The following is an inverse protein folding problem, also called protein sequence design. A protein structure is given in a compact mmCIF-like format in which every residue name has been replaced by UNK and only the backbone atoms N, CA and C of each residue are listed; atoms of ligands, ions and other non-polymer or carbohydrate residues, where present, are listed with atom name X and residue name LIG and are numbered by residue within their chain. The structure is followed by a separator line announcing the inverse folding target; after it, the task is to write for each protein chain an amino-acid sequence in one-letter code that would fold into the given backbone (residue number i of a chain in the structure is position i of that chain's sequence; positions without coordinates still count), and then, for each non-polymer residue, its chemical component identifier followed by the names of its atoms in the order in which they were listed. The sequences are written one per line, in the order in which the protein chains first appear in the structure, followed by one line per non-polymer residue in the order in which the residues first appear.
data_IF_254764434544
#
_entry.id   IF_254764434544
#
_cell.length_a   1.000
_cell.length_b   1.000
_cell.length_c   1.000
_cell.angle_alpha   90.00
_cell.angle_beta   90.00
_cell.angle_gamma   90.00
#
_symmetry.space_group_name_H-M   'P 1'
#
loop_
_entity.id
_entity.type
_entity.pdbx_description
1 polymer ?
#
# COMPACT_ATOMS: atom_id res chain seq x y z
N UNK A 1 -5.03 -10.84 10.30
CA UNK A 1 -5.68 -11.57 8.96
C UNK A 1 -6.54 -11.37 8.51
N UNK A 2 -7.48 -10.39 7.63
CA UNK A 2 -8.92 -10.19 7.17
C UNK A 2 -9.59 -8.65 8.08
N UNK A 3 -8.69 -7.97 9.44
CA UNK A 3 -9.10 -7.27 10.33
C UNK A 3 -9.30 -6.00 9.46
N UNK A 4 -8.87 -5.46 8.69
CA UNK A 4 -9.41 -4.23 8.02
C UNK A 4 -9.36 -4.74 6.24
N UNK A 5 -10.08 -3.94 5.23
CA UNK A 5 -10.39 -4.03 4.16
C UNK A 5 -10.01 -2.73 3.45
N UNK A 6 -9.76 -1.69 4.52
CA UNK A 6 -9.26 -0.37 3.45
C UNK A 6 -8.08 -0.47 3.08
N UNK A 7 -8.33 0.27 1.53
CA UNK A 7 -6.94 0.57 1.30
C UNK A 7 -5.65 1.27 1.77
N UNK A 8 -4.53 1.42 1.64
CA UNK A 8 -3.19 2.08 2.36
C UNK A 8 -2.90 2.56 1.32
N UNK A 9 -2.58 4.08 1.68
CA UNK A 9 -1.76 4.51 0.68
C UNK A 9 -0.21 5.64 1.94
N UNK A 10 0.71 5.70 0.85
CA UNK A 10 2.07 6.13 1.59
C UNK A 10 2.06 7.32 0.88
N UNK A 11 2.25 8.34 1.33
CA UNK A 11 2.52 9.81 0.80
C UNK A 11 3.98 9.85 0.90
N UNK A 12 4.61 9.96 -0.29
CA UNK A 12 5.91 9.72 -0.20
C UNK A 12 6.62 11.39 -1.04
N UNK A 13 6.07 12.28 -0.48
CA UNK A 13 6.44 13.41 -0.62
C UNK A 13 7.56 13.96 -0.18
N UNK A 14 8.82 14.61 -1.45
CA UNK A 14 10.34 14.84 -1.46
C UNK A 14 10.85 13.33 -0.77
N UNK A 15 10.51 12.49 -1.24
CA UNK A 15 11.05 11.12 -0.66
C UNK A 15 11.29 10.83 0.91
N UNK A 16 10.54 11.41 1.53
CA UNK A 16 10.76 10.81 2.92
C UNK A 16 10.26 9.61 3.07
N UNK A 17 9.74 8.91 2.47
CA UNK A 17 9.61 6.82 3.02
C UNK A 17 10.58 6.32 2.38
N UNK A 18 12.06 7.16 1.70
CA UNK A 18 12.87 6.15 1.25
C UNK A 18 13.58 5.22 2.08
N UNK A 19 13.86 5.81 3.19
CA UNK A 19 14.34 4.78 4.30
C UNK A 19 13.92 3.51 4.39
N UNK A 20 12.47 3.74 5.33
CA UNK A 20 12.07 2.59 5.26
C UNK A 20 11.20 1.87 4.36
N UNK A 21 11.32 2.03 2.98
CA UNK A 21 11.21 1.04 1.70
C UNK A 21 12.44 0.46 1.70
N UNK A 22 14.08 0.90 1.82
CA UNK A 22 14.81 0.10 1.84
C UNK A 22 14.69 -0.91 3.29
N UNK A 23 14.11 -0.62 4.60
CA UNK A 23 14.08 -1.59 5.00
C UNK A 23 13.35 -2.50 4.68
N UNK A 24 12.44 -1.89 4.33
CA UNK A 24 11.44 -2.79 3.95
C UNK A 24 11.82 -4.17 2.92
N UNK A 25 12.83 -3.65 1.56
CA UNK A 25 13.46 -4.54 0.49
C UNK A 25 14.19 -5.28 1.17
N UNK A 26 15.10 -4.86 2.50
CA UNK A 26 16.62 -5.56 3.42
C UNK A 26 15.50 -6.64 4.13
N UNK A 27 14.67 -6.64 4.62
CA UNK A 27 13.42 -7.43 5.36
C UNK A 27 13.09 -8.68 4.56
N UNK A 28 12.80 -7.96 3.05
CA UNK A 28 12.38 -8.93 2.22
C UNK A 28 13.50 -9.82 1.72
N UNK A 29 14.28 -9.38 1.41
CA UNK A 29 15.72 -10.01 0.65
C UNK A 29 16.48 -10.84 2.02
N UNK A 30 15.89 -10.80 3.06
CA UNK A 30 16.46 -11.53 4.43
C UNK A 30 15.20 -12.77 4.39
N UNK A 31 14.20 -12.94 3.84
CA UNK A 31 13.08 -13.60 4.22
C UNK A 31 12.29 -13.33 5.61
N UNK A 32 12.32 -12.57 5.63
CA UNK A 32 11.99 -11.82 7.51
C UNK A 32 10.46 -11.86 7.47
N UNK A 33 9.85 -11.44 5.57
CA UNK A 33 8.70 -11.22 5.76
C UNK A 33 7.71 -12.50 5.20
N UNK A 34 6.83 -12.42 5.67
CA UNK A 34 6.17 -13.75 4.85
C UNK A 34 5.32 -13.37 3.96
N UNK A 35 5.30 -13.79 2.31
CA UNK A 35 5.43 -13.67 1.11
C UNK A 35 3.62 -13.66 0.75
N UNK A 36 2.91 -13.88 1.65
CA UNK A 36 1.32 -13.99 2.29
C UNK A 36 1.19 -12.53 2.59
N UNK A 37 2.02 -11.58 2.97
CA UNK A 37 1.70 -10.68 3.57
C UNK A 37 1.73 -9.37 3.22
N UNK A 38 2.18 -9.06 1.78
CA UNK A 38 2.11 -8.36 0.78
C UNK A 38 0.87 -7.10 0.88
N UNK A 39 0.86 -6.29 1.94
CA UNK A 39 0.24 -5.49 1.86
C UNK A 39 0.21 -4.73 0.72
N UNK A 40 -0.87 -4.34 -0.23
CA UNK A 40 -0.57 -4.06 -1.02
C UNK A 40 -1.08 -2.21 -1.29
N UNK A 41 0.23 -1.72 -0.56
CA UNK A 41 0.32 -0.22 0.18
C UNK A 41 0.77 0.49 -1.33
N UNK A 42 -0.30 1.28 -1.64
CA UNK A 42 0.04 2.20 -2.88
C UNK A 42 0.93 3.49 -2.39
N UNK A 43 1.99 3.79 -3.57
CA UNK A 43 2.55 5.35 -3.27
C UNK A 43 2.16 6.32 -3.85
N UNK A 44 2.08 7.26 -3.46
CA UNK A 44 1.94 8.48 -4.05
C UNK A 44 2.84 9.81 -3.60
N UNK A 45 3.48 10.08 -4.92
CA UNK A 45 4.76 10.83 -4.58
C UNK A 45 4.49 12.42 -4.68
N UNK A 46 3.21 12.68 -5.13
CA UNK A 46 2.66 14.10 -5.01
C UNK A 46 0.81 13.92 -4.35
N UNK A 47 1.14 15.50 -3.53
CA UNK A 47 -0.13 15.05 -2.45
C UNK A 47 -1.30 15.49 -3.36
N UNK A 48 -1.56 16.10 -4.82
CA UNK A 48 -2.72 15.98 -5.48
C UNK A 48 -3.56 14.86 -6.38
N UNK A 49 -2.43 13.74 -5.89
CA UNK A 49 -2.36 12.37 -6.54
C UNK A 49 -3.33 11.50 -5.32
N UNK A 50 -2.62 12.03 -3.97
CA UNK A 50 -3.46 10.94 -3.05
C UNK A 50 -4.87 10.94 -2.64
N UNK A 51 -5.74 11.74 -3.13
CA UNK A 51 -6.92 11.53 -2.60
C UNK A 51 -7.63 10.87 -4.08
N UNK A 52 -7.49 10.79 -5.21
CA UNK A 52 -7.79 10.41 -6.53
C UNK A 52 -7.42 8.36 -5.84
N UNK A 53 -6.32 8.06 -6.27
CA UNK A 53 -5.55 7.29 -6.12
C UNK A 53 -6.66 6.42 -4.81
N UNK A 54 -6.46 7.08 -3.87
CA UNK A 54 -7.30 6.35 -2.89
C UNK A 54 -8.54 6.25 -2.88
N UNK A 55 -9.90 7.05 -3.51
CA UNK A 55 -10.84 6.43 -4.37
C UNK A 55 -10.96 5.53 -5.27
N UNK A 56 -10.02 5.23 -6.45
CA UNK A 56 -9.75 4.80 -7.14
C UNK A 56 -9.43 3.23 -6.32
N UNK A 57 -8.53 3.11 -5.47
CA UNK A 57 -8.85 2.19 -4.53
C UNK A 57 -9.33 1.31 -3.81
N UNK A 58 -10.18 2.18 -2.89
CA UNK A 58 -11.81 1.97 -3.03
C UNK A 58 -12.67 1.40 -3.44
N UNK A 59 -12.95 2.04 -4.67
CA UNK A 59 -13.56 1.20 -5.67
C UNK A 59 -13.60 0.17 -6.20
N UNK A 60 -11.89 0.04 -6.50
CA UNK A 60 -11.55 -1.68 -6.50
C UNK A 60 -11.71 -2.89 -5.60
N UNK A 61 -11.54 -2.11 -4.19
CA UNK A 61 -11.82 -2.56 -2.89
C UNK A 61 -13.33 -3.53 -3.03
N UNK A 62 -14.09 -2.07 -2.86
CA UNK A 62 -16.11 -2.73 -3.22
C UNK A 62 -16.30 -3.76 -3.91
N UNK A 63 -15.83 -3.54 -5.37
CA UNK A 63 -16.21 -4.56 -6.74
C UNK A 63 -15.71 -5.84 -6.09
N UNK A 64 -14.55 -6.17 -5.65
CA UNK A 64 -13.91 -7.36 -5.14
C UNK A 64 -14.78 -8.07 -4.12
N UNK A 65 -15.37 -7.16 -3.34
CA UNK A 65 -16.97 -7.60 -2.03
C UNK A 65 -17.82 -8.30 -2.40
N UNK A 66 -18.34 -7.66 -4.36
CA UNK A 66 -19.84 -7.85 -4.92
C UNK A 66 -20.08 -8.98 -5.35
N UNK A 67 -18.99 -9.19 -6.09
CA UNK A 67 -18.32 -10.24 -7.39
C UNK A 67 -18.32 -11.73 -6.22
N UNK A 68 -18.46 -11.62 -4.90
CA UNK A 68 -18.43 -13.14 -3.95
C UNK A 68 -19.81 -13.34 -3.18
#
# INVERSE_FOLDING_TARGET
MGRHKKPILLANIDNFWQPLFALIDYLRATEFICPSHDVGIQIADDVEDIVPRLRAAIKRCRNALTER
#
